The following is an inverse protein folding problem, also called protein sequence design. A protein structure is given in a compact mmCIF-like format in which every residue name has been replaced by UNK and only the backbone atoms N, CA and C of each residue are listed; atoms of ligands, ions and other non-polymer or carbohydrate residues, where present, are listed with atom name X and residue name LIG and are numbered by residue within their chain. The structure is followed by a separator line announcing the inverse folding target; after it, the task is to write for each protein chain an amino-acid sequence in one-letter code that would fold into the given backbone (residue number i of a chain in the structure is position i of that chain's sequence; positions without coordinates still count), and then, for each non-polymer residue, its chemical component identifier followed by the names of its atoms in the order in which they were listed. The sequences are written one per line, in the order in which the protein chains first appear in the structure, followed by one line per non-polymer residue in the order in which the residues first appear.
data_IF_598826838933
#
_entry.id   IF_598826838933
#
_cell.length_a   1.000
_cell.length_b   1.000
_cell.length_c   1.000
_cell.angle_alpha   90.00
_cell.angle_beta   90.00
_cell.angle_gamma   90.00
#
_symmetry.space_group_name_H-M   'P 1'
#
loop_
_entity.id
_entity.type
_entity.pdbx_description
1 polymer ?
#
# COMPACT_ATOMS: atom_id res chain seq x y z
N UNK A 1 -3.26 -19.07 -2.81
CA UNK A 1 -3.21 -18.22 -2.26
C UNK A 1 -2.66 -16.31 -2.63
N UNK A 2 -3.94 -16.20 -2.88
CA UNK A 2 -3.37 -14.77 -3.54
C UNK A 2 -2.50 -13.93 -2.64
N UNK A 3 -1.21 -13.53 -3.44
CA UNK A 3 -0.83 -12.45 -2.97
C UNK A 3 -1.26 -11.04 -2.82
N UNK A 4 -1.55 -10.48 -1.71
CA UNK A 4 -1.90 -8.94 -1.64
C UNK A 4 -1.27 -8.43 -1.25
N UNK A 5 -0.79 -7.06 -1.02
CA UNK A 5 -0.28 -5.84 -0.95
C UNK A 5 -1.31 -4.24 -1.21
N UNK A 6 -1.46 -4.18 0.57
CA UNK A 6 -1.78 -3.09 0.55
C UNK A 6 -1.03 -1.99 1.23
N UNK A 7 -1.67 -0.57 0.47
CA UNK A 7 -1.11 1.02 0.81
C UNK A 7 -2.13 1.33 1.85
N UNK A 8 -1.39 1.75 2.82
CA UNK A 8 -1.79 2.30 4.04
C UNK A 8 -0.80 3.45 4.21
N UNK A 9 -1.88 4.39 5.12
CA UNK A 9 -1.16 5.67 5.46
C UNK A 9 -2.35 6.87 5.08
N UNK A 10 -2.05 7.77 6.11
CA UNK A 10 -3.18 9.12 6.67
C UNK A 10 -3.34 9.84 4.67
N UNK A 11 -4.55 10.37 4.48
CA UNK A 11 -4.81 10.95 3.54
C UNK A 11 -3.57 12.08 2.72
N UNK A 12 -3.87 11.87 1.61
CA UNK A 12 -3.10 12.84 0.60
C UNK A 12 -1.43 12.92 0.74
N UNK A 13 -1.09 10.97 1.35
CA UNK A 13 0.51 11.12 1.33
C UNK A 13 0.94 10.50 -0.34
N UNK A 14 0.12 10.27 -0.50
CA UNK A 14 0.23 10.04 -2.35
C UNK A 14 0.12 8.39 -2.53
N UNK A 15 -1.21 7.64 -2.09
CA UNK A 15 -1.33 6.31 -2.57
C UNK A 15 -1.75 6.25 -3.68
N UNK A 16 -2.80 7.21 -3.75
CA UNK A 16 -3.28 6.99 -5.23
C UNK A 16 -2.30 7.12 -5.93
N UNK A 17 -1.74 7.88 -6.03
CA UNK A 17 -0.62 8.21 -7.08
C UNK A 17 0.55 6.79 -7.16
N UNK A 18 0.56 6.28 -6.46
CA UNK A 18 1.40 5.12 -5.93
C UNK A 18 0.95 3.94 -6.85
N UNK A 19 -0.02 4.15 -6.38
CA UNK A 19 -1.47 2.96 -7.00
C UNK A 19 -0.98 3.04 -8.53
N UNK A 20 -1.95 4.25 -9.10
CA UNK A 20 -1.72 4.71 -10.77
C UNK A 20 -0.25 4.38 -11.36
N UNK A 21 0.84 4.58 -10.71
CA UNK A 21 1.80 4.29 -11.27
C UNK A 21 2.74 2.94 -11.05
N UNK A 22 2.00 1.71 -10.17
CA UNK A 22 2.33 0.74 -10.13
C UNK A 22 1.43 0.26 -10.77
N UNK A 23 -0.04 0.27 -10.87
CA UNK A 23 -0.89 -0.54 -11.73
C UNK A 23 -0.27 0.19 -13.81
N UNK A 24 -0.06 1.23 -14.01
CA UNK A 24 0.55 1.67 -15.21
C UNK A 24 1.59 0.95 -15.87
N UNK A 25 2.44 1.09 -14.50
CA UNK A 25 3.90 0.62 -15.23
C UNK A 25 4.02 -0.87 -15.41
N UNK A 26 2.92 -1.76 -15.14
CA UNK A 26 3.04 -3.33 -15.18
C UNK A 26 1.98 -3.85 -16.06
N UNK A 27 1.07 -3.00 -16.95
CA UNK A 27 0.05 -3.62 -17.67
C UNK A 27 -1.19 -4.24 -16.90
N UNK A 28 -0.95 -3.52 -15.75
CA UNK A 28 -2.08 -3.94 -14.51
C UNK A 28 -3.57 -3.74 -15.68
N UNK A 29 -4.34 -4.78 -15.03
CA UNK A 29 -6.26 -4.62 -15.14
C UNK A 29 -6.25 -3.98 -13.60
N UNK A 30 -6.62 -3.17 -13.46
CA UNK A 30 -7.83 -2.60 -13.04
C UNK A 30 -8.91 -3.13 -13.13
N UNK A 31 -9.51 -4.26 -12.00
CA UNK A 31 -10.61 -4.96 -11.79
C UNK A 31 -11.05 -4.57 -10.55
N UNK A 32 -12.72 -4.65 -10.58
CA UNK A 32 -13.39 -4.40 -9.25
C UNK A 32 -13.13 -6.03 -8.61
N UNK A 33 -12.07 -6.09 -7.62
CA UNK A 33 -12.06 -7.42 -7.09
C UNK A 33 -13.39 -7.65 -6.44
N UNK A 34 -14.08 -8.50 -6.13
CA UNK A 34 -15.60 -9.49 -5.40
C UNK A 34 -14.90 -9.40 -4.35
N UNK A 35 -16.07 -8.55 -3.26
CA UNK A 35 -15.25 -8.83 -1.63
C UNK A 35 -14.43 -7.56 -1.38
N UNK A 36 -13.52 -6.62 -1.44
CA UNK A 36 -13.52 -5.60 -1.28
C UNK A 36 -14.69 -4.15 -0.95
N UNK A 37 -14.72 -3.43 0.00
CA UNK A 37 -15.54 -2.30 -0.13
C UNK A 37 -15.23 -1.68 -1.25
N UNK A 38 -16.68 -0.73 -1.42
CA UNK A 38 -17.07 0.07 -2.38
C UNK A 38 -15.82 1.48 -2.52
N UNK A 39 -15.56 1.63 -1.44
CA UNK A 39 -14.41 2.50 -0.96
C UNK A 39 -12.97 2.25 -1.41
N UNK A 40 -12.83 1.14 -1.64
CA UNK A 40 -10.89 0.82 -2.23
C UNK A 40 -10.91 0.64 -3.30
N UNK A 41 -9.82 1.23 -3.83
CA UNK A 41 -9.65 0.77 -5.15
C UNK A 41 -8.39 -0.82 -5.13
N UNK A 42 -8.83 -1.47 -6.39
CA UNK A 42 -8.01 -2.64 -6.55
C UNK A 42 -7.08 -2.48 -8.03
N UNK A 43 -5.99 -3.69 -7.82
CA UNK A 43 -5.43 -3.21 -9.10
C UNK A 43 -4.62 -4.92 -8.76
N UNK A 44 -4.54 -5.38 -9.90
CA UNK A 44 -3.32 -6.43 -10.35
C UNK A 44 -2.37 -5.95 -10.84
N UNK A 45 -0.79 -6.32 -10.33
CA UNK A 45 0.05 -6.09 -10.65
C UNK A 45 1.28 -6.73 -11.00
N UNK A 46 1.50 -7.42 -12.23
CA UNK A 46 2.36 -8.11 -12.50
C UNK A 46 3.73 -7.24 -12.78
N UNK A 47 5.15 -8.48 -12.26
CA UNK A 47 6.12 -7.81 -12.08
C UNK A 47 7.14 -9.02 -12.19
N UNK A 48 7.77 -9.31 -13.51
CA UNK A 48 8.91 -10.34 -13.65
C UNK A 48 8.44 -11.65 -13.53
N UNK A 49 7.03 -11.91 -14.10
CA UNK A 49 6.08 -13.29 -13.96
C UNK A 49 5.29 -13.48 -12.43
N UNK A 50 5.64 -12.65 -11.50
CA UNK A 50 5.23 -12.67 -10.45
C UNK A 50 3.82 -11.63 -10.15
N UNK A 51 2.66 -12.06 -9.93
CA UNK A 51 1.17 -11.09 -9.58
C UNK A 51 0.87 -11.18 -8.36
N UNK A 52 0.63 -9.96 -7.98
CA UNK A 52 -0.03 -9.95 -6.55
C UNK A 52 -1.31 -8.65 -6.81
N UNK A 53 -2.52 -8.59 -5.84
CA UNK A 53 -3.36 -7.53 -5.73
C UNK A 53 -2.85 -6.56 -5.02
N UNK A 54 -2.96 -5.47 -5.66
CA UNK A 54 -2.27 -3.72 -4.83
C UNK A 54 -3.85 -3.48 -4.54
N UNK A 55 -4.26 -3.23 -3.13
CA UNK A 55 -4.95 -2.52 -2.38
C UNK A 55 -5.08 -0.70 -2.17
N UNK A 56 -5.72 0.09 -2.78
CA UNK A 56 -5.36 1.38 -1.90
C UNK A 56 -6.64 1.84 -0.94
N UNK A 57 -6.36 1.88 -0.10
CA UNK A 57 -7.50 2.01 1.09
C UNK A 57 -8.03 3.51 0.85
N UNK A 58 -7.71 4.29 -0.03
CA UNK A 58 -8.36 5.27 -0.24
C UNK A 58 -8.17 6.64 0.94
N UNK A 59 -7.30 6.61 2.01
CA UNK A 59 -7.44 7.48 3.21
C UNK A 59 -8.76 7.09 4.10
N UNK A 60 -8.98 6.25 4.41
CA UNK A 60 -10.56 5.65 5.06
C UNK A 60 -9.80 5.93 6.30
N UNK A 61 -7.92 5.81 7.03
CA UNK A 61 -8.36 5.77 8.11
C UNK A 61 -8.57 6.95 9.05
N UNK A 62 -8.53 8.05 8.49
CA UNK A 62 -8.77 9.60 8.96
C UNK A 62 -9.46 10.37 8.55
N UNK A 63 -10.75 10.28 8.69
CA UNK A 63 -11.61 11.61 8.78
C UNK A 63 -12.00 12.03 10.28
N UNK A 64 -11.25 12.85 10.59
CA UNK A 64 -11.47 13.35 11.78
C UNK A 64 -13.02 13.89 11.82
N UNK A 65 -13.71 13.52 12.81
CA UNK A 65 -15.23 13.77 12.89
C UNK A 65 -16.14 12.57 12.00
N UNK A 66 -16.90 11.87 13.09
CA UNK A 66 -17.85 11.07 12.39
C UNK A 66 -17.14 10.13 11.33
N UNK A 67 -16.30 8.55 11.62
CA UNK A 67 -16.14 7.91 10.71
C UNK A 67 -17.11 6.78 11.53
N UNK A 68 -18.23 5.85 10.51
CA UNK A 68 -19.14 5.06 11.81
C UNK A 68 -17.90 3.88 11.42
N UNK A 69 -18.19 3.35 12.69
CA UNK A 69 -17.47 2.07 13.19
C UNK A 69 -17.24 1.42 12.33
N UNK A 70 -18.09 0.75 11.27
CA UNK A 70 -18.11 0.15 10.24
C UNK A 70 -17.03 0.31 8.69
N UNK A 71 -16.54 1.73 8.94
CA UNK A 71 -15.56 1.92 7.54
C UNK A 71 -14.40 1.96 8.13
N UNK A 72 -14.06 1.98 9.21
CA UNK A 72 -13.04 1.45 10.26
C UNK A 72 -12.59 0.16 10.55
N UNK A 73 -13.83 -0.93 10.79
CA UNK A 73 -14.15 -2.17 10.59
C UNK A 73 -13.39 -2.75 9.38
N UNK A 74 -13.74 -2.45 8.13
CA UNK A 74 -13.86 -2.80 6.91
C UNK A 74 -12.23 -2.46 6.12
N UNK A 75 -12.01 -1.59 6.43
CA UNK A 75 -10.48 -1.09 5.85
C UNK A 75 -9.69 -2.39 6.65
N UNK A 76 -10.12 -2.22 8.09
CA UNK A 76 -8.97 -3.30 8.80
C UNK A 76 -8.79 -4.85 8.57
N UNK A 77 -9.79 -4.81 8.00
CA UNK A 77 -10.51 -6.40 7.76
C UNK A 77 -9.01 -6.28 6.11
N UNK A 78 -9.30 -5.24 5.49
CA UNK A 78 -8.38 -5.37 4.09
C UNK A 78 -6.98 -5.62 4.60
N UNK A 79 -6.63 -4.81 5.63
CA UNK A 79 -5.14 -4.88 6.25
C UNK A 79 -4.78 -6.17 6.42
N UNK A 80 -5.59 -6.83 7.53
CA UNK A 80 -5.52 -7.91 8.02
C UNK A 80 -5.21 -9.08 7.13
N UNK A 81 -6.16 -9.34 6.11
CA UNK A 81 -5.55 -10.26 4.86
C UNK A 81 -4.23 -9.77 3.75
N UNK A 82 -3.92 -8.49 4.34
CA UNK A 82 -2.38 -8.42 3.78
C UNK A 82 -1.50 -9.46 3.88
N UNK A 83 -0.41 -9.95 3.14
CA UNK A 83 0.73 -10.34 2.87
C UNK A 83 1.86 -9.64 3.16
N UNK A 84 1.75 -8.15 2.93
CA UNK A 84 2.43 -7.15 2.39
C UNK A 84 1.47 -5.62 2.95
N UNK A 85 2.10 -4.81 3.63
CA UNK A 85 1.58 -3.76 3.92
C UNK A 85 2.76 -2.48 3.50
N UNK A 86 2.24 -1.67 2.76
CA UNK A 86 3.00 -0.65 2.47
C UNK A 86 2.91 0.74 2.95
N UNK A 87 3.60 1.28 4.06
CA UNK A 87 3.41 2.15 4.72
C UNK A 87 3.59 3.43 4.31
N UNK A 88 2.91 4.52 4.18
CA UNK A 88 3.61 5.62 2.94
C UNK A 88 3.33 6.66 3.80
N UNK A 89 4.53 7.54 4.08
CA UNK A 89 4.26 8.96 4.31
C UNK A 89 4.89 10.04 3.52
N UNK A 90 4.52 11.08 4.05
CA UNK A 90 5.12 12.27 3.11
C UNK A 90 5.96 12.93 3.57
N UNK A 91 7.06 12.49 2.94
CA UNK A 91 8.58 13.39 3.16
C UNK A 91 8.57 15.32 3.36
N UNK A 92 7.58 16.04 2.26
CA UNK A 92 7.09 17.21 2.67
C UNK A 92 6.82 18.05 3.80
N UNK A 93 5.73 17.14 4.38
CA UNK A 93 4.93 17.32 5.83
C UNK A 93 5.84 16.88 6.82
N UNK A 94 6.69 16.07 6.69
CA UNK A 94 6.99 15.45 7.87
C UNK A 94 6.83 14.45 8.54
N UNK A 95 7.09 13.87 10.05
CA UNK A 95 6.16 12.98 10.86
C UNK A 95 5.28 13.67 11.45
N UNK A 96 3.74 13.52 11.73
CA UNK A 96 2.89 13.63 12.08
C UNK A 96 2.52 12.79 13.55
N UNK A 97 1.72 13.02 14.46
CA UNK A 97 0.94 12.21 15.44
C UNK A 97 0.18 10.92 14.90
N UNK A 98 -0.77 11.44 13.50
CA UNK A 98 -1.64 10.49 13.17
C UNK A 98 -0.69 9.30 12.35
N UNK A 99 0.39 9.69 11.56
CA UNK A 99 1.25 8.74 11.46
C UNK A 99 2.31 7.86 12.04
N UNK A 100 2.32 8.29 13.82
CA UNK A 100 2.56 7.70 14.55
C UNK A 100 1.72 6.43 15.54
N UNK A 101 0.01 7.42 14.54
CA UNK A 101 -0.70 6.31 15.46
C UNK A 101 -0.99 5.00 14.56
N UNK A 102 -0.83 5.09 13.35
CA UNK A 102 -1.01 4.14 12.15
C UNK A 102 -0.05 3.29 12.21
N UNK A 103 1.46 3.79 12.37
CA UNK A 103 2.81 2.90 12.93
C UNK A 103 2.67 1.71 14.16
N UNK A 104 1.83 2.45 15.00
CA UNK A 104 1.51 1.60 16.43
C UNK A 104 0.76 0.70 16.21
N UNK A 105 -0.68 0.77 14.87
CA UNK A 105 -1.36 -0.37 14.81
C UNK A 105 -1.07 -1.67 13.86
N UNK A 106 -0.85 -0.73 12.66
CA UNK A 106 -0.14 -1.68 11.61
C UNK A 106 0.80 -2.86 12.47
N UNK A 107 2.23 -2.63 13.34
CA UNK A 107 3.36 -3.14 13.84
C UNK A 107 2.05 -4.73 15.01
N UNK A 108 1.31 -3.96 15.62
CA UNK A 108 0.37 -5.33 16.33
C UNK A 108 -0.07 -6.16 15.28
N UNK A 109 -0.15 -5.98 13.61
CA UNK A 109 -0.52 -6.96 13.00
C UNK A 109 0.59 -8.10 13.08
N UNK A 110 1.16 -7.95 12.76
CA UNK A 110 2.80 -8.64 12.68
C UNK A 110 3.05 -9.38 11.38
N UNK A 111 2.40 -8.33 10.28
CA UNK A 111 2.71 -8.30 8.65
C UNK A 111 4.34 -7.85 8.45
N UNK A 112 4.28 -8.57 7.53
CA UNK A 112 5.72 -7.54 6.59
C UNK A 112 5.54 -6.30 6.42
N UNK A 113 6.61 -5.06 6.85
CA UNK A 113 6.17 -3.50 6.37
C UNK A 113 6.81 -3.35 5.43
N UNK A 114 6.68 -2.38 4.44
CA UNK A 114 7.48 -1.42 3.30
C UNK A 114 7.36 -0.36 3.80
N UNK A 115 8.36 0.44 4.63
CA UNK A 115 7.73 1.64 5.38
C UNK A 115 8.39 2.85 3.78
N UNK A 116 7.36 3.91 3.07
CA UNK A 116 7.65 4.49 1.88
C UNK A 116 7.46 5.98 2.83
N UNK A 117 8.70 6.49 2.06
CA UNK A 117 8.55 7.88 2.32
C UNK A 117 8.56 8.56 0.86
N UNK A 118 6.95 9.41 0.62
CA UNK A 118 7.12 9.69 -0.36
C UNK A 118 7.35 11.74 -0.60
N UNK A 119 7.20 11.70 -2.04
CA UNK A 119 7.32 13.25 -1.87
C UNK A 119 8.70 13.34 -2.10
N UNK A 120 10.33 12.90 -1.85
CA UNK A 120 10.98 13.19 -2.10
C UNK A 120 11.94 13.96 -2.24
N UNK A 121 11.27 14.56 -4.18
CA UNK A 121 11.32 15.45 -4.50
C UNK A 121 10.86 17.01 -4.21
N UNK A 122 9.98 17.01 -2.90
CA UNK A 122 9.44 18.11 -2.59
C UNK A 122 10.83 18.24 -1.47
N UNK A 123 11.37 17.30 -0.43
CA UNK A 123 11.94 17.70 0.99
C UNK A 123 13.76 17.48 0.81
N UNK A 124 14.06 17.31 1.60
CA UNK A 124 15.54 17.29 1.92
C UNK A 124 15.31 15.48 2.06
N UNK A 125 16.32 15.11 1.76
CA UNK A 125 16.24 13.32 1.92
C UNK A 125 16.87 12.94 3.30
N UNK A 126 17.57 13.68 3.88
CA UNK A 126 18.69 13.43 4.53
C UNK A 126 17.92 13.80 5.68
N UNK A 127 17.26 14.95 6.00
CA UNK A 127 16.35 15.56 6.99
C UNK A 127 14.95 14.41 7.06
N UNK A 128 14.47 14.02 5.92
CA UNK A 128 13.54 13.30 5.86
C UNK A 128 13.44 11.35 6.72
N UNK A 129 14.64 11.25 6.15
CA UNK A 129 15.16 9.86 6.87
C UNK A 129 15.30 10.18 8.24
N UNK A 130 15.91 11.06 8.78
CA UNK A 130 17.07 11.39 10.26
C UNK A 130 15.19 11.30 11.17
N UNK A 131 14.20 12.01 10.44
CA UNK A 131 12.89 12.13 10.91
C UNK A 131 11.96 11.21 11.11
N UNK A 132 12.13 9.99 10.23
CA UNK A 132 10.99 9.34 10.10
C UNK A 132 12.07 7.95 11.20
N UNK A 133 13.16 8.25 10.74
CA UNK A 133 13.92 7.10 12.01
C UNK A 133 13.39 6.51 12.87
N UNK A 134 12.87 7.69 13.58
CA UNK A 134 11.95 7.36 14.97
C UNK A 134 10.57 6.52 15.24
N UNK A 135 10.37 6.28 13.92
CA UNK A 135 9.37 5.07 13.80
C UNK A 135 9.69 3.35 13.50
N UNK A 136 11.38 3.28 13.05
CA UNK A 136 12.25 2.07 13.85
C UNK A 136 11.76 1.01 12.68
N UNK A 137 11.15 1.00 11.72
CA UNK A 137 10.86 0.17 10.35
C UNK A 137 12.41 0.30 9.72
N UNK A 138 12.52 -1.44 9.39
CA UNK A 138 14.05 -1.54 8.82
C UNK A 138 13.48 -1.61 7.18
N UNK A 139 12.58 -2.10 6.54
CA UNK A 139 12.59 -1.85 5.23
C UNK A 139 12.16 -0.17 4.93
N UNK A 140 12.99 0.96 4.61
CA UNK A 140 12.30 2.21 4.46
C UNK A 140 13.13 2.45 3.06
N UNK A 141 12.03 2.48 2.45
CA UNK A 141 12.49 3.10 0.77
C UNK A 141 12.02 4.57 0.44
N UNK A 142 12.64 5.16 -0.12
CA UNK A 142 12.21 6.45 -0.66
C UNK A 142 11.74 6.64 -1.95
N UNK A 143 10.91 7.59 -2.20
CA UNK A 143 10.12 7.60 -3.72
C UNK A 143 9.67 8.84 -3.84
N UNK A 144 9.49 9.23 -5.02
CA UNK A 144 8.83 10.54 -5.62
C UNK A 144 7.40 9.64 -6.50
N UNK A 145 6.38 9.30 -5.82
CA UNK A 145 4.88 8.71 -7.36
C UNK A 145 5.18 9.82 -8.03
N UNK A 146 5.54 11.30 -8.10
CA UNK A 146 5.28 12.29 -8.65
C UNK A 146 6.34 12.07 -10.37
N UNK A 147 7.92 12.21 -9.58
CA UNK A 147 8.72 11.66 -10.67
C UNK A 147 8.88 10.51 -11.06
N UNK A 148 8.54 9.71 -10.62
CA UNK A 148 8.83 8.06 -10.89
C UNK A 148 10.03 7.41 -9.79
N UNK A 149 10.71 8.41 -9.46
CA UNK A 149 11.90 8.06 -8.67
C UNK A 149 11.51 6.99 -7.47
N UNK A 150 12.27 5.66 -7.62
CA UNK A 150 12.16 4.38 -6.79
C UNK A 150 11.15 4.02 -6.85
N UNK A 151 10.40 4.08 -7.80
CA UNK A 151 9.31 3.16 -7.94
C UNK A 151 9.32 2.04 -8.33
N UNK A 152 9.78 1.71 -9.91
CA UNK A 152 10.69 0.76 -10.14
C UNK A 152 11.18 -0.03 -8.78
N UNK A 153 12.09 0.33 -7.99
CA UNK A 153 12.62 -0.58 -7.13
C UNK A 153 12.10 -0.99 -6.27
N UNK A 154 10.76 -0.42 -5.48
CA UNK A 154 10.03 -0.89 -4.81
C UNK A 154 9.28 -1.85 -5.47
N UNK A 155 8.71 -2.29 -6.56
CA UNK A 155 7.96 -2.81 -7.15
C UNK A 155 8.92 -4.41 -7.24
N UNK A 156 10.02 -4.04 -7.83
CA UNK A 156 11.05 -5.31 -7.63
C UNK A 156 11.17 -6.08 -6.65
N UNK A 157 11.24 -4.67 -5.18
CA UNK A 157 11.73 -5.76 -3.97
C UNK A 157 10.48 -6.15 -3.30
N UNK A 158 9.27 -5.93 -3.56
CA UNK A 158 7.80 -6.36 -3.31
C UNK A 158 7.78 -7.39 -4.20
N UNK A 159 8.04 -7.57 -5.03
CA UNK A 159 8.08 -9.24 -6.10
C UNK A 159 8.86 -9.87 -5.88
N UNK A 160 10.00 -9.30 -4.86
CA UNK A 160 11.24 -10.41 -4.51
C UNK A 160 10.36 -11.35 -3.74
N UNK A 161 9.45 -11.00 -2.71
CA UNK A 161 9.23 -11.68 -1.47
C UNK A 161 7.75 -12.14 -1.92
N UNK A 162 7.45 -12.38 -2.92
CA UNK A 162 5.70 -12.81 -3.58
C UNK A 162 5.87 -14.35 -3.88
N UNK A 163 5.18 -15.26 -3.41
CA UNK A 163 5.19 -16.41 -4.14
C UNK A 163 4.83 -16.00 -5.42
N UNK A 164 5.50 -17.04 -6.86
CA UNK A 164 5.10 -17.11 -7.64
C UNK A 164 3.28 -18.49 -7.73
N UNK A 165 2.88 -17.53 -8.53
CA UNK A 165 1.13 -17.78 -9.11
C UNK A 165 0.75 -17.95 -10.02
N UNK A 166 1.14 -19.11 -10.87
CA UNK A 166 0.29 -19.31 -12.26
C UNK A 166 -0.72 -17.91 -12.88
N UNK A 167 -0.61 -17.45 -13.60
CA UNK A 167 -1.76 -16.73 -14.12
C UNK A 167 -3.08 -17.43 -14.39
N UNK A 168 -2.81 -18.75 -15.15
CA UNK A 168 -4.46 -19.57 -14.53
C UNK A 168 -5.40 -19.35 -12.96
N UNK A 169 -4.43 -19.56 -12.09
CA UNK A 169 -5.23 -19.46 -10.72
C UNK A 169 -6.01 -17.97 -10.30
N UNK A 170 -5.60 -17.25 -11.35
CA UNK A 170 -5.79 -15.61 -10.56
C UNK A 170 -6.99 -15.59 -11.06
N UNK A 171 -7.36 -15.67 -12.44
CA UNK A 171 -8.56 -15.75 -13.58
C UNK A 171 -9.86 -16.97 -12.63
N UNK A 172 -9.63 -18.21 -11.97
CA UNK A 172 -10.92 -18.95 -10.99
C UNK A 172 -10.97 -18.10 -9.99
N UNK A 173 -10.09 -17.34 -9.08
CA UNK A 173 -10.45 -16.67 -8.67
C UNK A 173 -12.30 -15.55 -7.94
N UNK A 174 -11.50 -15.16 -9.56
CA UNK A 174 -12.73 -13.86 -9.80
C UNK A 174 -13.75 -14.68 -10.11
N UNK A 175 -13.99 -15.67 -10.35
CA UNK A 175 -15.45 -16.22 -10.91
C UNK A 175 -16.00 -17.19 -10.07
N UNK A 176 -15.55 -16.95 -9.24
CA UNK A 176 -16.31 -18.01 -8.08
C UNK A 176 -17.17 -16.87 -6.86
N UNK A 177 -18.63 -17.54 -7.64
CA UNK A 177 -19.61 -16.66 -6.87
C UNK A 177 -20.25 -17.27 -5.30
N UNK A 178 -19.84 -16.53 -4.48
CA UNK A 178 -20.04 -16.96 -3.12
C UNK A 178 -21.89 -17.29 -2.64
N UNK A 179 -21.61 -18.45 -2.70
CA UNK A 179 -22.60 -18.53 -2.51
C UNK A 179 -23.32 -18.35 -0.90
#
# INVERSE_FOLDING_TARGET
MSNIVTLVGRPNVGKSTIFNKFTKTNNAIVADTPGYTRDCQSGLCTVKEKTFHLIDTAGLFFKEGEISEVVEANTFESIIQSDIIMFIVDAEQGLVSSDLEIAKKIRKLQKKIYFIINKIDLAQKELSISEFSELGFENTILISAKTGEGIKNTLESIASEINFIPEDNLQNDLKKPKI
#
